data_IF_049253047170
#
_entry.id   IF_049253047170
#
_cell.length_a   1.000
_cell.length_b   1.000
_cell.length_c   1.000
_cell.angle_alpha   90.00
_cell.angle_beta   90.00
_cell.angle_gamma   90.00
#
_symmetry.space_group_name_H-M   'P 1'
#
loop_
_entity.id
_entity.type
_entity.pdbx_description
1 polymer ?
#
# COMPACT_ATOMS: atom_id res chain seq x y z
N UNK A 1 -9.86 16.43 3.74
CA UNK A 1 -8.92 17.01 3.25
C UNK A 1 -7.88 17.27 3.86
N UNK A 2 -7.72 17.95 5.16
CA UNK A 2 -6.70 17.94 6.07
C UNK A 2 -5.61 16.82 5.86
N UNK A 3 -6.47 15.28 6.04
CA UNK A 3 -4.99 14.37 6.25
C UNK A 3 -4.37 13.80 4.92
N UNK A 4 -4.50 14.48 3.66
CA UNK A 4 -3.92 14.10 2.44
C UNK A 4 -2.70 15.29 2.99
N UNK A 5 -2.89 16.37 3.40
CA UNK A 5 -1.91 17.25 3.03
C UNK A 5 -0.98 16.83 4.66
N UNK A 6 -1.48 16.59 5.73
CA UNK A 6 -0.59 16.13 6.63
C UNK A 6 0.39 15.24 6.63
N UNK A 7 1.49 15.72 7.14
CA UNK A 7 2.84 13.97 7.37
C UNK A 7 2.37 12.91 7.59
N UNK A 8 3.04 11.90 7.46
CA UNK A 8 2.62 10.63 7.91
C UNK A 8 2.91 10.89 9.38
N UNK A 9 2.01 10.41 10.51
CA UNK A 9 2.29 10.04 11.81
C UNK A 9 2.08 8.60 12.00
N UNK A 10 3.20 7.76 12.57
CA UNK A 10 3.20 6.52 12.48
C UNK A 10 3.00 6.11 13.87
N UNK A 11 3.15 6.98 14.71
CA UNK A 11 1.93 6.13 16.38
C UNK A 11 1.25 6.72 15.84
N UNK A 12 0.07 7.49 15.01
CA UNK A 12 -1.04 7.38 14.98
C UNK A 12 -1.50 5.91 14.20
N UNK A 13 -0.59 5.76 13.18
CA UNK A 13 -1.18 4.71 12.55
C UNK A 13 -1.45 3.55 13.36
N UNK A 14 -0.13 3.13 13.87
CA UNK A 14 -0.01 1.87 14.90
C UNK A 14 -0.90 2.02 15.92
N UNK A 15 -1.28 3.04 16.29
CA UNK A 15 -2.30 3.15 17.50
C UNK A 15 -3.96 2.90 16.85
N UNK A 16 -4.00 3.42 15.92
CA UNK A 16 -5.49 3.44 15.31
C UNK A 16 -5.62 1.67 14.60
N UNK A 17 -4.07 1.42 14.24
CA UNK A 17 -4.26 -0.04 13.97
C UNK A 17 -4.88 -1.16 14.89
N UNK A 18 -3.74 -0.97 16.19
CA UNK A 18 -3.99 -1.96 16.93
C UNK A 18 -5.80 -1.62 17.53
N UNK A 19 -6.12 -0.64 17.69
CA UNK A 19 -7.71 -0.21 17.75
C UNK A 19 -8.58 -0.70 16.87
N UNK A 20 -8.04 -1.22 15.42
CA UNK A 20 -8.77 -1.76 14.55
C UNK A 20 -8.34 -3.39 14.73
N UNK A 21 -7.16 -3.59 15.04
CA UNK A 21 -6.59 -5.45 14.66
C UNK A 21 -7.65 -6.01 16.02
N UNK A 22 -8.52 -5.39 16.62
CA UNK A 22 -9.43 -6.38 17.67
C UNK A 22 -10.59 -7.18 16.04
N UNK A 23 -10.10 -6.56 15.34
CA UNK A 23 -10.95 -6.97 13.40
C UNK A 23 -9.41 -8.02 12.95
N UNK A 24 -10.00 -8.94 12.62
CA UNK A 24 -8.63 -9.68 11.59
C UNK A 24 -8.51 -8.92 9.89
N UNK A 25 -7.57 -8.46 9.71
CA UNK A 25 -7.21 -8.51 8.43
C UNK A 25 -7.31 -9.64 7.45
N UNK A 26 -8.43 -9.81 6.65
CA UNK A 26 -8.07 -11.10 5.54
C UNK A 26 -6.87 -11.51 5.39
N UNK A 27 -6.55 -12.89 5.50
CA UNK A 27 -5.58 -13.57 4.94
C UNK A 27 -5.15 -13.07 3.51
N UNK A 28 -4.49 -11.66 3.41
CA UNK A 28 -4.22 -10.94 2.21
C UNK A 28 -2.91 -11.56 1.55
N UNK A 29 -2.19 -12.40 2.15
CA UNK A 29 -1.11 -13.58 1.70
C UNK A 29 -1.96 -14.19 1.06
N UNK A 30 -2.95 -14.78 1.55
CA UNK A 30 -3.42 -16.38 0.90
C UNK A 30 -4.55 -15.77 -0.26
N UNK A 31 -5.45 -14.67 -0.23
CA UNK A 31 -6.32 -14.56 -1.09
C UNK A 31 -5.26 -13.54 -2.39
N UNK A 32 -4.20 -13.01 -2.08
CA UNK A 32 -3.61 -12.29 -3.24
C UNK A 32 -2.46 -13.28 -3.65
N UNK A 33 -1.99 -14.19 -3.17
CA UNK A 33 -1.55 -15.61 -4.07
C UNK A 33 -2.87 -16.15 -4.89
N UNK A 34 -3.62 -16.78 -4.28
CA UNK A 34 -4.53 -17.82 -4.78
C UNK A 34 -5.51 -17.42 -5.36
N UNK A 35 -6.01 -16.19 -5.80
CA UNK A 35 -6.82 -15.76 -6.14
C UNK A 35 -6.51 -15.38 -7.99
N UNK A 36 -5.39 -15.42 -8.27
CA UNK A 36 -4.75 -14.75 -9.92
C UNK A 36 -4.91 -16.33 -10.93
N UNK A 37 -4.64 -17.38 -9.91
CA UNK A 37 -4.48 -18.76 -10.34
C UNK A 37 -5.72 -18.94 -11.39
N UNK A 38 -7.32 -18.55 -10.07
CA UNK A 38 -8.38 -19.24 -10.98
C UNK A 38 -9.02 -18.25 -12.75
N UNK A 39 -8.34 -17.61 -12.66
CA UNK A 39 -8.63 -16.44 -13.85
C UNK A 39 -7.81 -17.41 -15.49
N UNK A 40 -7.08 -18.03 -15.48
CA UNK A 40 -6.93 -19.01 -16.40
C UNK A 40 -6.84 -20.15 -15.84
N UNK A 41 -8.03 -20.66 -16.13
CA UNK A 41 -8.00 -22.42 -16.67
C UNK A 41 -9.46 -22.99 -17.38
N UNK A 42 -9.43 -22.34 -18.43
CA UNK A 42 -10.20 -23.38 -19.54
C UNK A 42 -8.99 -24.21 -20.19
N UNK A 43 -8.41 -24.91 -19.86
CA UNK A 43 -7.42 -25.89 -21.07
C UNK A 43 -6.82 -26.60 -19.54
N UNK A 44 -7.31 -28.24 -19.78
CA UNK A 44 -6.46 -29.80 -20.03
C UNK A 44 -5.55 -29.52 -19.07
N UNK A 45 -5.84 -30.93 -17.89
CA UNK A 45 -5.03 -31.60 -17.48
C UNK A 45 -3.70 -32.29 -17.53
N UNK A 46 -2.54 -31.27 -17.86
CA UNK A 46 -1.51 -32.32 -17.19
C UNK A 46 -0.81 -31.35 -16.56
N UNK A 47 -1.03 -29.82 -16.70
CA UNK A 47 -0.20 -28.75 -15.95
C UNK A 47 -0.52 -28.67 -14.38
N UNK A 48 -1.66 -29.28 -14.17
CA UNK A 48 -2.57 -29.29 -12.83
C UNK A 48 -1.06 -29.83 -11.56
N UNK A 49 -0.49 -30.35 -11.62
CA UNK A 49 0.42 -31.37 -10.64
C UNK A 49 1.22 -30.89 -10.58
N UNK A 50 2.12 -29.75 -11.72
CA UNK A 50 3.48 -29.01 -11.94
C UNK A 50 2.90 -28.06 -11.07
N UNK A 51 1.44 -27.26 -11.48
CA UNK A 51 1.09 -25.64 -10.86
C UNK A 51 0.74 -25.93 -9.06
N UNK A 52 0.51 -26.92 -8.87
CA UNK A 52 0.37 -27.00 -7.35
C UNK A 52 1.75 -27.24 -6.45
N UNK A 53 2.47 -28.06 -6.89
CA UNK A 53 4.06 -27.79 -6.77
C UNK A 53 4.50 -26.39 -6.33
N UNK A 54 4.33 -25.55 -7.77
CA UNK A 54 4.76 -24.27 -7.29
C UNK A 54 4.33 -23.88 -6.23
N UNK A 55 2.77 -23.51 -6.30
CA UNK A 55 2.10 -22.81 -5.65
C UNK A 55 2.34 -23.04 -4.09
N UNK A 56 2.17 -24.45 -4.03
CA UNK A 56 2.62 -25.27 -2.33
C UNK A 56 4.06 -24.48 -1.87
N UNK A 57 5.08 -23.79 -2.62
CA UNK A 57 6.18 -23.81 -2.34
C UNK A 57 5.94 -22.17 -2.28
N UNK A 58 5.84 -21.69 -3.40
CA UNK A 58 5.17 -19.82 -2.99
C UNK A 58 4.73 -19.74 -1.25
N UNK A 59 3.84 -20.94 -1.42
CA UNK A 59 3.81 -20.69 0.19
C UNK A 59 3.94 -20.68 1.48
N UNK A 60 4.58 -21.93 0.93
CA UNK A 60 6.15 -22.34 2.36
C UNK A 60 6.92 -20.94 1.99
N UNK A 61 7.30 -20.52 1.28
CA UNK A 61 8.14 -19.45 1.24
C UNK A 61 8.16 -18.22 2.02
N UNK A 62 6.70 -17.94 1.17
CA UNK A 62 5.91 -16.54 1.97
C UNK A 62 5.43 -16.77 2.89
N UNK A 63 5.30 -17.73 3.80
CA UNK A 63 5.51 -17.89 5.41
C UNK A 63 6.42 -17.59 6.13
N UNK A 64 7.75 -18.61 5.78
CA UNK A 64 9.00 -18.77 6.15
C UNK A 64 9.45 -17.10 6.15
N UNK A 65 9.25 -16.53 4.84
CA UNK A 65 9.71 -14.86 5.28
C UNK A 65 8.58 -13.95 5.75
N UNK A 66 7.74 -14.17 6.07
CA UNK A 66 6.83 -13.29 7.46
C UNK A 66 7.09 -13.75 8.34
N UNK A 67 7.43 -15.15 8.74
CA UNK A 67 8.07 -15.17 10.05
C UNK A 67 9.58 -14.94 10.46
N UNK A 68 10.32 -14.83 9.64
CA UNK A 68 11.67 -14.38 9.42
C UNK A 68 11.90 -13.10 9.91
N UNK A 69 10.76 -11.94 9.44
CA UNK A 69 10.43 -10.72 9.27
C UNK A 69 9.94 -10.50 10.75
N UNK A 70 9.02 -11.01 11.50
CA UNK A 70 8.58 -11.08 12.96
C UNK A 70 9.73 -11.57 13.61
N UNK A 71 10.53 -12.52 13.67
CA UNK A 71 11.50 -12.92 14.57
C UNK A 71 12.56 -12.18 14.56
N UNK A 72 12.90 -11.61 13.23
CA UNK A 72 14.13 -10.08 13.16
C UNK A 72 13.86 -9.07 13.88
N UNK A 73 12.27 -8.42 13.54
CA UNK A 73 12.36 -7.63 13.92
C UNK A 73 11.72 -7.77 15.26
N UNK A 74 11.76 -8.56 16.19
CA UNK A 74 11.70 -8.79 17.82
C UNK A 74 12.97 -9.08 18.49
N UNK A 75 14.20 -8.97 17.63
CA UNK A 75 15.15 -8.99 18.11
C UNK A 75 16.09 -7.65 17.67
N UNK A 76 15.84 -7.01 16.41
CA UNK A 76 16.52 -5.94 16.50
C UNK A 76 15.78 -4.82 16.53
N UNK A 77 14.27 -4.59 16.66
CA UNK A 77 13.33 -3.23 17.00
C UNK A 77 13.36 -2.74 18.22
N UNK A 78 14.46 -2.13 18.57
CA UNK A 78 14.31 -1.29 20.04
C UNK A 78 13.27 -0.18 20.16
N UNK A 79 13.00 0.35 21.27
CA UNK A 79 11.95 1.01 21.00
C UNK A 79 11.73 2.43 20.82
N UNK A 80 13.50 3.09 20.24
CA UNK A 80 13.47 4.07 20.29
C UNK A 80 13.45 4.69 18.78
N UNK A 81 13.53 3.16 18.26
CA UNK A 81 13.40 3.16 16.43
C UNK A 81 12.37 2.96 16.18
N UNK A 82 11.23 2.33 17.08
CA UNK A 82 10.03 2.04 16.84
C UNK A 82 9.27 3.37 16.53
N UNK A 83 9.81 4.43 17.84
CA UNK A 83 8.90 5.65 18.39
C UNK A 83 9.61 7.02 16.65
N UNK A 84 10.63 6.41 16.54
CA UNK A 84 10.83 7.30 15.06
C UNK A 84 10.50 6.81 13.90
N UNK A 85 10.61 5.72 13.56
CA UNK A 85 10.28 5.67 12.32
C UNK A 85 9.22 4.43 12.18
N UNK A 86 8.24 4.15 12.94
CA UNK A 86 7.35 2.89 13.29
C UNK A 86 7.59 1.44 12.86
N UNK A 87 6.87 0.40 12.96
CA UNK A 87 7.53 -1.05 12.53
C UNK A 87 6.97 -1.12 11.37
N UNK A 88 6.37 -0.87 10.73
CA UNK A 88 6.16 -0.90 9.07
C UNK A 88 7.22 -0.39 8.40
N UNK A 89 8.00 1.10 9.04
CA UNK A 89 9.22 1.18 8.06
C UNK A 89 10.17 0.36 8.11
N UNK A 90 10.29 0.04 9.91
CA UNK A 90 11.76 -0.90 9.82
C UNK A 90 11.25 -3.00 9.37
N UNK A 91 10.41 -3.11 9.62
CA UNK A 91 10.24 -4.35 8.48
C UNK A 91 10.26 -4.14 6.96
N UNK A 92 9.74 -3.15 6.31
CA UNK A 92 10.28 -2.52 4.82
C UNK A 92 11.60 -2.47 4.93
N UNK A 93 12.27 -2.41 5.86
CA UNK A 93 14.07 -1.83 5.56
C UNK A 93 14.62 -3.24 6.16
N UNK A 94 14.28 -4.21 6.46
CA UNK A 94 14.52 -5.27 7.05
C UNK A 94 14.67 -5.97 5.60
N UNK A 95 13.74 -5.91 5.04
CA UNK A 95 13.40 -6.28 3.33
C UNK A 95 14.62 -6.00 2.15
N UNK A 96 14.50 -4.99 2.42
CA UNK A 96 15.66 -3.69 1.56
C UNK A 96 16.90 -3.61 1.82
N UNK A 97 17.17 -3.71 2.92
CA UNK A 97 18.70 -3.65 3.04
C UNK A 97 19.62 -4.52 3.90
N UNK A 98 20.39 -4.82 4.65
CA UNK A 98 21.28 -5.75 5.43
C UNK A 98 20.61 -5.38 6.34
N UNK A 99 20.16 -7.13 7.16
CA UNK A 99 19.74 -6.98 8.47
C UNK A 99 20.81 -6.09 9.54
N UNK A 100 20.58 -5.72 10.55
CA UNK A 100 21.51 -4.71 11.46
C UNK A 100 22.09 -5.93 12.64
N UNK A 101 23.04 -5.71 13.22
CA UNK A 101 23.44 -7.02 13.92
C UNK A 101 23.00 -6.65 15.20
N UNK A 102 22.38 -7.99 16.20
CA UNK A 102 21.95 -8.08 17.26
C UNK A 102 23.27 -7.45 18.02
N UNK A 103 23.27 -6.71 18.86
CA UNK A 103 24.24 -6.35 19.56
C UNK A 103 25.28 -5.50 19.43
N UNK A 104 25.32 -4.51 18.21
CA UNK A 104 26.41 -3.74 17.91
C UNK A 104 26.20 -2.87 18.90
N UNK A 105 27.14 -2.04 18.84
CA UNK A 105 27.23 -0.97 20.48
C UNK A 105 27.81 0.42 19.77
N UNK A 106 27.63 1.24 19.38
CA UNK A 106 26.00 1.56 19.62
C UNK A 106 25.23 1.09 18.43
N UNK A 107 24.09 0.69 19.09
CA UNK A 107 23.44 0.25 17.91
C UNK A 107 22.88 0.78 16.60
N UNK A 108 22.46 1.87 17.09
CA UNK A 108 22.41 2.74 15.83
C UNK A 108 23.54 2.88 14.64
N UNK A 109 24.88 2.38 14.93
CA UNK A 109 25.70 2.63 14.18
C UNK A 109 25.33 1.72 12.76
N UNK A 110 24.80 0.03 13.25
CA UNK A 110 24.44 -0.84 12.20
C UNK A 110 23.14 -0.31 11.13
N UNK A 111 22.83 0.75 11.28
CA UNK A 111 21.41 1.03 10.79
C UNK A 111 21.73 2.47 9.84
N UNK A 112 21.66 2.45 8.29
CA UNK A 112 22.01 3.47 7.99
C UNK A 112 20.28 3.80 7.38
N UNK A 113 20.80 5.64 8.40
CA UNK A 113 19.76 6.27 8.69
C UNK A 113 19.39 7.23 7.22
N UNK A 114 20.04 7.10 5.90
CA UNK A 114 19.93 7.30 5.21
C UNK A 114 18.49 6.50 4.50
N UNK A 115 18.95 4.92 4.42
CA UNK A 115 18.25 3.50 4.09
C UNK A 115 16.86 4.18 4.33
N UNK A 116 16.73 4.14 5.88
CA UNK A 116 15.42 4.47 6.49
C UNK A 116 14.89 5.73 6.44
N UNK A 117 15.15 6.35 6.26
CA UNK A 117 14.40 7.93 5.33
C UNK A 117 14.37 7.71 4.32
N UNK A 118 14.52 6.92 3.36
CA UNK A 118 14.25 6.64 2.07
C UNK A 118 12.84 6.06 2.21
N UNK A 119 13.34 4.78 2.98
CA UNK A 119 12.04 3.89 3.10
C UNK A 119 10.49 4.90 4.43
N UNK A 120 10.86 5.46 4.95
CA UNK A 120 9.84 6.91 6.03
C UNK A 120 9.10 7.27 4.51
N UNK A 121 10.46 8.05 3.53
CA UNK A 121 9.78 8.64 2.52
C UNK A 121 8.58 7.95 1.84
N UNK A 122 9.16 6.79 1.57
CA UNK A 122 8.36 6.11 0.64
C UNK A 122 7.38 5.61 1.13
N UNK A 123 7.07 5.27 2.21
CA UNK A 123 6.25 5.17 3.08
C UNK A 123 4.89 6.33 3.24
N UNK A 124 5.56 7.78 3.16
CA UNK A 124 4.44 8.41 3.22
C UNK A 124 4.12 9.36 1.74
N UNK A 125 4.66 8.83 0.75
CA UNK A 125 4.54 8.82 0.00
C UNK A 125 3.54 8.09 -0.74
N UNK A 126 3.77 7.03 -0.91
CA UNK A 126 2.66 5.64 -0.43
C UNK A 126 1.21 6.42 0.09
N UNK A 127 1.03 6.38 1.36
CA UNK A 127 -0.16 6.94 2.72
C UNK A 127 -0.63 7.86 1.66
N UNK A 128 0.29 9.22 1.27
CA UNK A 128 -0.24 10.25 0.62
C UNK A 128 -0.82 9.66 -0.91
N UNK A 129 -0.91 9.15 -1.99
CA UNK A 129 -1.42 8.45 -2.74
C UNK A 129 -2.88 7.80 -2.86
N UNK A 130 -2.73 6.76 -1.97
CA UNK A 130 -3.70 6.00 -1.81
C UNK A 130 -5.32 7.32 -1.11
N UNK A 131 -4.59 8.06 -0.58
CA UNK A 131 -5.58 8.93 0.12
C UNK A 131 -6.03 10.49 -0.35
N UNK A 132 -5.37 10.66 -1.45
CA UNK A 132 -5.18 11.86 -2.56
C UNK A 132 -6.50 10.89 -3.64
N UNK A 133 -5.99 9.82 -4.04
CA UNK A 133 -6.65 8.66 -4.97
C UNK A 133 -8.02 8.41 -4.63
N UNK A 134 -8.31 8.77 -3.27
CA UNK A 134 -9.82 8.16 -2.44
C UNK A 134 -10.55 9.11 -2.60
N UNK A 135 -9.62 10.69 -1.82
CA UNK A 135 -10.58 11.65 -2.14
C UNK A 135 -11.24 12.49 -3.40
N UNK A 136 -9.77 12.27 -3.94
CA UNK A 136 -10.55 12.49 -5.50
C UNK A 136 -11.72 11.57 -6.34
N UNK A 137 -11.45 10.26 -5.90
CA UNK A 137 -12.51 9.48 -6.46
C UNK A 137 -13.84 9.49 -6.22
N UNK A 138 -14.29 9.80 -4.62
CA UNK A 138 -15.25 10.35 -3.93
C UNK A 138 -15.87 11.24 -4.36
N UNK A 139 -15.09 12.31 -4.98
CA UNK A 139 -15.71 13.41 -5.94
C UNK A 139 -16.00 13.11 -7.11
N UNK A 140 -16.30 11.23 -7.92
CA UNK A 140 -16.48 11.45 -9.14
C UNK A 140 -15.15 12.02 -9.88
N UNK A 141 -14.14 12.52 -9.38
CA UNK A 141 -13.07 13.50 -10.56
C UNK A 141 -12.27 12.18 -11.46
N UNK A 142 -12.77 11.19 -11.13
CA UNK A 142 -11.33 10.18 -12.21
C UNK A 142 -12.60 9.70 -12.82
N UNK A 143 -13.36 10.60 -13.96
CA UNK A 143 -13.90 10.52 -15.38
C UNK A 143 -13.38 9.86 -16.15
N UNK A 144 -13.65 9.77 -17.43
CA UNK A 144 -12.89 9.40 -18.93
C UNK A 144 -12.04 10.37 -19.35
N UNK A 145 -12.98 11.19 -19.19
CA UNK A 145 -12.03 12.82 -19.55
C UNK A 145 -10.50 12.51 -18.84
N UNK A 146 -10.50 12.88 -17.54
CA UNK A 146 -9.50 13.00 -16.31
C UNK A 146 -8.56 11.94 -16.71
N UNK A 147 -9.07 10.57 -16.75
CA UNK A 147 -8.45 9.06 -16.76
C UNK A 147 -8.59 8.00 -18.05
N UNK A 148 -7.62 8.12 -18.94
CA UNK A 148 -8.22 7.29 -19.71
C UNK A 148 -8.17 6.03 -19.15
N UNK A 149 -8.84 5.08 -20.36
CA UNK A 149 -9.00 3.51 -20.16
C UNK A 149 -7.72 3.16 -20.15
N UNK A 150 -6.72 3.57 -21.33
CA UNK A 150 -5.08 3.41 -21.34
C UNK A 150 -4.70 3.47 -19.65
N UNK A 151 -4.62 4.16 -19.68
CA UNK A 151 -3.55 4.58 -17.89
C UNK A 151 -4.25 3.37 -16.60
N UNK A 152 -5.77 3.36 -17.10
CA UNK A 152 -6.46 2.31 -16.36
C UNK A 152 -6.02 0.88 -16.93
N UNK A 153 -5.84 0.73 -18.34
CA UNK A 153 -4.81 -0.51 -18.25
C UNK A 153 -3.65 -0.99 -17.69
N UNK A 154 -3.02 0.31 -17.77
CA UNK A 154 -1.37 0.58 -17.20
C UNK A 154 -1.23 0.02 -16.12
N UNK A 155 -2.04 0.69 -15.12
CA UNK A 155 -2.17 0.11 -13.25
C UNK A 155 -2.47 -1.18 -13.63
N UNK A 156 -3.21 -1.74 -14.14
CA UNK A 156 -3.32 -2.96 -14.09
C UNK A 156 -2.31 -3.96 -14.56
N UNK A 157 -1.67 -4.18 -15.34
CA UNK A 157 -0.88 -4.72 -15.98
C UNK A 157 0.53 -4.45 -15.27
N UNK A 158 1.14 -3.24 -14.63
CA UNK A 158 1.85 -2.32 -13.43
C UNK A 158 1.75 -3.48 -12.19
N UNK A 159 0.40 -3.38 -11.81
CA UNK A 159 -0.05 -4.40 -10.88
C UNK A 159 0.30 -5.84 -10.97
N UNK A 160 -0.51 -6.06 -12.04
CA UNK A 160 0.21 -7.77 -12.33
C UNK A 160 1.61 -8.01 -12.77
N UNK A 161 2.35 -7.37 -13.51
CA UNK A 161 4.01 -7.38 -13.39
C UNK A 161 4.35 -7.51 -12.14
N UNK A 162 3.81 -6.60 -11.33
CA UNK A 162 4.90 -6.47 -9.40
C UNK A 162 4.25 -7.38 -8.98
N UNK A 163 3.22 -8.13 -9.00
CA UNK A 163 2.97 -9.44 -7.97
C UNK A 163 3.49 -10.31 -8.56
N UNK A 164 3.73 -10.63 -10.02
CA UNK A 164 4.73 -11.47 -10.50
C UNK A 164 6.18 -11.87 -9.80
N UNK A 165 7.03 -10.46 -10.31
CA UNK A 165 7.95 -10.50 -9.24
C UNK A 165 7.96 -10.59 -7.93
N UNK A 166 7.18 -10.46 -7.58
CA UNK A 166 7.04 -10.57 -5.62
C UNK A 166 7.15 -11.84 -5.92
N UNK A 167 6.26 -12.46 -6.64
CA UNK A 167 5.79 -14.22 -6.17
C UNK A 167 6.82 -15.12 -6.89
N UNK A 168 7.78 -14.41 -7.94
CA UNK A 168 8.91 -14.86 -8.11
C UNK A 168 10.46 -14.89 -7.30
N UNK A 169 9.92 -13.45 -6.39
CA UNK A 169 11.08 -13.31 -5.48
C UNK A 169 11.28 -14.06 -3.98
N UNK A 170 9.93 -14.44 -3.66
CA UNK A 170 9.65 -15.40 -2.70
C UNK A 170 9.99 -16.63 -2.96
N UNK A 171 9.52 -17.49 -4.32
CA UNK A 171 10.09 -18.82 -4.81
C UNK A 171 11.16 -18.85 -4.84
N UNK A 172 11.91 -18.20 -5.37
CA UNK A 172 13.98 -18.01 -5.10
C UNK A 172 14.14 -17.84 -3.17
N UNK A 173 13.20 -18.09 -2.51
CA UNK A 173 13.43 -18.16 -1.35
C UNK A 173 14.11 -16.99 -0.67
N UNK A 174 14.26 -16.98 0.69
CA UNK A 174 14.44 -15.88 1.70
C UNK A 174 15.83 -15.09 1.89
N UNK A 175 16.33 -14.98 0.12
CA UNK A 175 17.73 -14.40 0.55
C UNK A 175 17.85 -12.92 0.41
N UNK A 176 18.68 -11.75 0.58
CA UNK A 176 18.95 -10.38 0.80
C UNK A 176 18.40 -10.00 -0.50
N UNK A 177 18.90 -10.38 -1.50
CA UNK A 177 18.53 -10.25 -3.22
C UNK A 177 17.61 -10.04 -3.63
N UNK A 178 16.75 -11.20 -2.96
CA UNK A 178 15.52 -11.82 -3.23
C UNK A 178 14.45 -10.69 -2.79
N UNK A 179 14.81 -10.02 -1.05
CA UNK A 179 14.30 -9.49 -0.14
C UNK A 179 14.09 -8.13 -1.15
N UNK A 180 15.10 -7.71 -1.42
CA UNK A 180 15.49 -6.19 -1.76
C UNK A 180 14.08 -6.10 -2.67
N UNK A 181 14.05 -7.35 -3.88
CA UNK A 181 13.65 -7.03 -5.16
C UNK A 181 11.74 -6.70 -4.76
N UNK A 182 11.81 -7.45 -3.90
CA UNK A 182 10.50 -7.26 -3.16
C UNK A 182 10.28 -5.49 -3.12
N UNK A 183 10.76 -4.74 -2.22
CA UNK A 183 10.74 -3.65 -1.68
C UNK A 183 11.02 -2.70 -3.38
N UNK A 184 11.64 -2.88 -3.75
CA UNK A 184 12.58 -2.51 -4.80
C UNK A 184 10.68 -2.16 -6.02
N UNK A 185 10.38 -4.02 -6.51
CA UNK A 185 8.76 -3.97 -7.08
C UNK A 185 8.09 -3.06 -6.47
N UNK A 186 7.76 -2.80 -5.55
CA UNK A 186 6.54 -1.94 -4.89
C UNK A 186 7.30 -0.44 -5.03
N UNK A 187 8.23 -0.28 -4.74
CA UNK A 187 8.47 1.53 -5.13
C UNK A 187 8.26 1.84 -6.51
N UNK A 188 8.62 1.00 -7.88
CA UNK A 188 8.33 0.94 -8.92
C UNK A 188 6.79 1.10 -9.34
N UNK A 189 6.00 0.09 -8.82
CA UNK A 189 4.90 0.38 -8.79
C UNK A 189 3.88 1.36 -7.65
N UNK A 190 4.28 2.09 -7.05
CA UNK A 190 4.02 3.26 -6.41
C UNK A 190 4.52 4.42 -7.45
N UNK A 191 5.23 4.65 -8.10
CA UNK A 191 5.72 5.28 -9.46
C UNK A 191 4.55 5.42 -10.18
N UNK A 192 4.58 4.32 -10.83
CA UNK A 192 3.60 4.22 -12.08
C UNK A 192 1.87 4.70 -11.65
N UNK A 193 1.74 4.52 -9.96
CA UNK A 193 0.16 4.46 -9.71
C UNK A 193 0.22 6.54 -9.46
N UNK A 194 1.21 6.71 -8.89
CA UNK A 194 1.59 8.51 -8.75
C UNK A 194 1.75 8.95 -10.02
N UNK A 195 2.20 8.75 -11.58
CA UNK A 195 1.91 8.96 -12.52
C UNK A 195 1.00 8.89 -13.50
N UNK A 196 -0.11 8.21 -13.33
CA UNK A 196 -1.07 7.50 -14.25
C UNK A 196 -2.23 8.33 -13.41
N UNK A 197 -2.35 8.35 -12.16
CA UNK A 197 -3.09 8.94 -11.42
C UNK A 197 -3.10 10.22 -10.99
N UNK A 198 -2.26 11.11 -11.96
CA UNK A 198 -1.93 12.25 -11.69
C UNK A 198 -1.88 12.70 -10.38
N UNK A 199 -0.91 12.16 -9.17
CA UNK A 199 -1.60 12.71 -8.03
C UNK A 199 -0.66 13.91 -7.60
N UNK A 200 0.45 14.00 -8.24
CA UNK A 200 1.45 15.36 -8.04
C UNK A 200 0.15 17.03 -8.34
N UNK A 201 -0.35 16.63 -9.63
CA UNK A 201 -0.98 17.96 -9.95
C UNK A 201 -2.23 17.87 -9.00
N UNK A 202 -3.07 16.43 -8.21
CA UNK A 202 -3.82 16.90 -7.88
C UNK A 202 -3.68 17.22 -6.10
N UNK A 203 -2.90 16.84 -5.59
CA UNK A 203 -2.13 17.28 -4.13
C UNK A 203 -1.71 19.06 -4.20
N UNK A 204 -1.29 19.59 -5.54
CA UNK A 204 -1.04 20.91 -5.49
C UNK A 204 -2.04 21.19 -5.67
N UNK A 205 -3.94 21.27 -6.52
CA UNK A 205 -5.20 22.03 -6.60
C UNK A 205 -5.34 21.88 -5.11
N UNK A 206 -5.69 20.44 -4.65
CA UNK A 206 -6.26 20.36 -3.05
C UNK A 206 -5.16 21.58 -2.09
N UNK A 207 -4.17 21.60 -2.11
CA UNK A 207 -2.50 22.32 -1.85
C UNK A 207 -3.89 23.90 -1.85
N UNK A 208 -3.45 24.30 -2.88
CA UNK A 208 -3.96 25.88 -3.61
C UNK A 208 -5.46 26.24 -3.00
N UNK A 209 -6.39 24.92 -2.61
CA UNK A 209 -7.87 25.32 -2.78
C UNK A 209 -8.05 25.80 -0.98
N UNK A 210 -7.13 24.81 -0.26
CA UNK A 210 -7.06 25.01 0.85
C UNK A 210 -6.27 26.16 1.33
N UNK A 211 -5.47 27.03 0.49
CA UNK A 211 -4.96 27.86 1.26
C UNK A 211 -5.83 29.05 1.10
N UNK A 212 -6.53 29.19 -0.05
CA UNK A 212 -7.50 30.08 -0.73
C UNK A 212 -8.89 29.99 0.49
N UNK A 213 -8.94 29.11 0.78
CA UNK A 213 -9.96 28.83 1.91
C UNK A 213 -9.48 29.46 3.56
N UNK A 214 -8.02 29.63 3.70
CA UNK A 214 -7.97 29.52 4.79
C UNK A 214 -7.53 31.59 5.28
N UNK A 215 -7.60 31.79 3.61
CA UNK A 215 -7.61 33.47 3.68
C UNK A 215 -8.66 34.08 3.82
N UNK A 216 -8.47 35.05 4.81
CA UNK A 216 -10.04 35.75 5.13
C UNK A 216 -10.36 36.57 3.81
N UNK A 217 -10.86 36.68 2.98
CA UNK A 217 -11.48 37.49 2.18
C UNK A 217 -12.58 38.10 2.64
N UNK A 218 -12.11 39.61 3.26
CA UNK A 218 -13.33 40.60 3.13
C UNK A 218 -13.91 41.14 1.56
N UNK A 219 -14.86 40.93 0.99
CA UNK A 219 -15.47 41.23 0.25
C UNK A 219 -16.17 39.78 -0.65
N UNK A 220 -17.42 39.77 -0.35
CA UNK A 220 -18.26 39.97 -2.02
C UNK A 220 -17.62 38.64 -2.89
N UNK A 221 -18.60 37.79 -3.41
CA UNK A 221 -18.98 36.75 -4.10
C UNK A 221 -18.14 36.16 -5.31
N UNK A 222 -17.63 35.07 -4.69
CA UNK A 222 -17.44 33.65 -5.35
C UNK A 222 -17.49 33.01 -5.22
N UNK A 223 -19.02 32.43 -4.88
CA UNK A 223 -19.66 31.11 -4.90
C UNK A 223 -19.22 29.56 -5.85
N UNK A 224 -18.08 29.49 -5.50
CA UNK A 224 -17.65 27.71 -5.65
C UNK A 224 -18.64 27.39 -4.92
N UNK A 225 -19.63 27.06 -5.26
CA UNK A 225 -20.80 25.86 -5.18
C UNK A 225 -19.85 24.92 -5.14
N UNK A 226 -19.45 24.16 -4.29
CA UNK A 226 -19.15 22.62 -4.12
C UNK A 226 -20.65 22.09 -4.60
N UNK A 227 -20.52 21.93 -6.07
CA UNK A 227 -22.00 21.37 -6.39
C UNK A 227 -21.70 19.86 -6.05
N UNK A 228 -22.19 19.14 -4.80
CA UNK A 228 -22.51 17.94 -4.21
C UNK A 228 -23.43 17.54 -5.73
N UNK A 229 -22.63 17.50 -6.96
CA UNK A 229 -23.54 17.16 -8.18
C UNK A 229 -24.13 15.19 -7.22
N UNK A 230 -25.33 15.13 -6.56
CA UNK A 230 -25.67 13.92 -6.40
C UNK A 230 -25.79 12.43 -7.08
N UNK A 231 -25.39 12.95 -8.21
CA UNK A 231 -24.67 11.94 -9.36
C UNK A 231 -23.27 11.59 -9.36
N UNK A 232 -22.64 11.80 -8.60
CA UNK A 232 -21.08 11.88 -8.73
C UNK A 232 -20.79 10.15 -8.39
N UNK A 233 -20.98 9.30 -9.43
CA UNK A 233 -20.45 8.25 -9.70
C UNK A 233 -19.07 8.31 -9.25
N UNK A 234 -18.21 7.47 -8.17
CA UNK A 234 -16.68 6.96 -7.76
C UNK A 234 -16.30 5.81 -9.21
N UNK A 235 -15.33 6.06 -9.54
CA UNK A 235 -14.61 4.96 -10.65
C UNK A 235 -14.32 3.66 -9.64
N UNK A 236 -15.27 3.10 -9.94
CA UNK A 236 -14.81 1.44 -9.18
C UNK A 236 -13.90 0.65 -9.63
N UNK A 237 -12.88 0.81 -10.48
CA UNK A 237 -11.87 0.60 -11.31
C UNK A 237 -10.52 1.28 -10.24
N UNK A 238 -10.49 2.56 -10.04
CA UNK A 238 -9.44 3.46 -9.20
C UNK A 238 -9.53 2.17 -8.08
N UNK A 239 -10.94 2.47 -7.22
CA UNK A 239 -11.35 1.93 -5.81
C UNK A 239 -10.56 0.36 -5.91
N UNK A 240 -10.99 -0.61 -6.89
CA UNK A 240 -10.34 -1.88 -6.74
C UNK A 240 -8.95 -1.64 -7.05
N UNK A 241 -7.90 -1.05 -8.07
CA UNK A 241 -6.73 -0.47 -7.86
C UNK A 241 -6.04 -0.21 -6.50
N UNK A 242 -6.56 0.37 -5.83
CA UNK A 242 -6.35 0.93 -4.86
C UNK A 242 -6.11 -0.03 -4.04
N UNK A 243 -6.93 -0.56 -3.82
CA UNK A 243 -7.51 -1.48 -2.40
C UNK A 243 -6.50 -3.10 -2.71
N UNK A 244 -6.18 -3.64 -4.29
CA UNK A 244 -5.20 -4.75 -4.54
C UNK A 244 -4.12 -3.94 -4.38
N UNK A 245 -3.82 -2.59 -4.49
CA UNK A 245 -2.22 -2.35 -4.29
C UNK A 245 -2.01 -2.02 -2.33
N UNK A 246 -3.14 -2.23 -1.57
CA UNK A 246 -3.34 -2.36 0.12
C UNK A 246 -2.92 -3.33 0.30
N UNK A 247 -3.79 -4.59 -0.47
CA UNK A 247 -3.36 -6.23 -0.44
C UNK A 247 -1.80 -6.35 -1.02
N UNK A 248 -1.39 -5.95 -1.60
CA UNK A 248 -0.03 -6.69 -2.18
C UNK A 248 0.78 -6.02 -0.63
N UNK A 249 0.69 -4.15 -0.32
CA UNK A 249 1.65 -4.11 0.64
C UNK A 249 1.23 -4.56 1.92
N UNK A 250 -0.01 -5.16 2.49
CA UNK A 250 -0.61 -5.74 3.96
C UNK A 250 0.48 -6.59 4.36
N UNK A 251 1.59 -7.73 3.72
CA UNK A 251 1.85 -8.70 4.30
C UNK A 251 3.80 -7.55 5.01
N UNK A 252 4.05 -6.27 4.30
CA UNK A 252 5.25 -5.53 4.69
C UNK A 252 4.43 -4.65 5.70
N UNK A 253 3.92 -3.59 5.20
CA UNK A 253 2.97 -2.71 5.98
C UNK A 253 2.22 -3.02 7.06
N UNK A 254 2.16 -3.72 7.63
CA UNK A 254 0.49 -3.94 8.42
C UNK A 254 -0.49 -2.83 8.74
N UNK A 255 0.19 -1.96 9.68
CA UNK A 255 -0.19 -1.14 10.60
C UNK A 255 -0.90 -0.18 9.56
N UNK A 256 -0.07 0.26 8.73
CA UNK A 256 -0.49 1.31 7.71
C UNK A 256 -1.51 0.83 6.74
N UNK A 257 -1.79 -0.24 5.75
CA UNK A 257 -2.59 -0.88 5.26
C UNK A 257 -3.71 -0.95 6.06
N UNK A 258 -3.81 -1.52 7.15
CA UNK A 258 -5.31 -1.15 8.34
C UNK A 258 -6.09 -0.18 8.25
N UNK A 259 -4.85 0.79 8.32
CA UNK A 259 -5.99 2.17 8.41
C UNK A 259 -6.10 2.85 7.25
N UNK A 260 -5.13 2.21 6.10
CA UNK A 260 -6.14 2.64 4.54
C UNK A 260 -7.04 2.19 4.61
N UNK A 261 -7.17 0.80 4.72
CA UNK A 261 -8.36 -0.34 3.89
C UNK A 261 -9.59 0.36 4.82
N UNK A 262 -9.77 0.38 6.11
CA UNK A 262 -10.87 0.73 7.20
C UNK A 262 -11.30 2.51 6.57
N UNK A 263 -10.73 3.03 5.77
CA UNK A 263 -10.81 4.17 5.56
C UNK A 263 -11.75 4.38 4.05
N UNK A 264 -11.01 3.61 3.26
CA UNK A 264 -11.63 3.22 1.65
C UNK A 264 -13.33 2.59 2.08
N UNK A 265 -13.36 1.66 3.33
CA UNK A 265 -14.71 1.08 3.46
C UNK A 265 -15.84 1.89 4.52
N UNK A 266 -15.14 3.49 4.84
CA UNK A 266 -15.90 3.81 5.36
C UNK A 266 -15.98 4.07 6.96
N UNK A 267 -14.87 3.20 7.56
CA UNK A 267 -14.83 2.67 8.69
C UNK A 267 -15.58 1.32 8.90
N UNK A 268 -16.62 0.70 8.37
CA UNK A 268 -16.67 -0.70 8.37
C UNK A 268 -16.20 -1.67 8.01
N UNK A 269 -15.07 -2.28 8.53
CA UNK A 269 -14.31 -3.18 7.99
C UNK A 269 -14.80 -4.59 7.87
N UNK A 270 -16.29 -4.69 8.22
CA UNK A 270 -17.40 -5.86 7.62
C UNK A 270 -17.14 -5.98 6.02
N UNK A 271 -17.55 -4.80 5.35
CA UNK A 271 -17.49 -4.60 4.18
C UNK A 271 -16.02 -4.78 3.38
N UNK A 272 -15.01 -4.52 3.89
CA UNK A 272 -13.68 -5.25 3.29
C UNK A 272 -13.66 -6.51 3.36
N UNK A 273 -14.64 -7.42 3.76
CA UNK A 273 -14.52 -8.86 4.14
C UNK A 273 -15.77 -9.41 2.72
N UNK A 274 -16.97 -8.38 2.72
CA UNK A 274 -18.27 -8.80 1.76
C UNK A 274 -17.82 -8.47 0.08
N UNK A 275 -16.62 -7.14 -0.47
CA UNK A 275 -16.39 -7.16 -1.93
C UNK A 275 -15.29 -8.48 -2.76
N UNK A 276 -15.14 -9.42 -1.74
CA UNK A 276 -14.54 -10.61 -2.38
C UNK A 276 -15.47 -12.11 -2.18
N UNK A 277 -16.78 -11.91 -2.49
CA UNK A 277 -17.23 -13.21 -2.35
C UNK A 277 -18.37 -13.17 -3.40
N UNK A 278 -18.46 -11.93 -4.75
CA UNK A 278 -19.25 -11.95 -5.72
C UNK A 278 -18.34 -12.08 -7.11
#
# INVERSE_FOLDING_TARGET
>A
MNEVLTPMNHREIEYNAKKLSGCDIPDSFAHTIGSIDRVKCKDKNSNIAFNLQETQLLLENGIALLKWLDETGKRVFDKDLVMDYGTDCLRLYLLFEQTPKENDDPFYDSWKEGALEGIYKFLGRYRRMILVADVWNKKGNYNKEMLSTESICRLKEALENTTVKIKKSISRGNTMSNRHNIVSSLMQLLNIFQKELKIGEIVTKLHTHAVEMAVPHSSIENKFEIEQREDQIQNSEVTKLCQEFIALMAPYAPSLSVTLCARQCGGNIALCRLHNHS
#
